data_IF_112807760758
#
_entry.id   IF_112807760758
#
_cell.length_a   1.000
_cell.length_b   1.000
_cell.length_c   1.000
_cell.angle_alpha   90.00
_cell.angle_beta   90.00
_cell.angle_gamma   90.00
#
_symmetry.space_group_name_H-M   'P 1'
#
loop_
_entity.id
_entity.type
_entity.pdbx_description
1 polymer ?
#
# COMPACT_ATOMS: atom_id res chain seq x y z
N UNK A 1 11.92 -22.83 -26.88
CA UNK A 1 12.48 -22.21 -26.07
C UNK A 1 11.47 -21.17 -25.65
N UNK A 2 11.55 -20.33 -26.87
CA UNK A 2 10.39 -19.53 -26.68
C UNK A 2 8.78 -19.34 -26.03
N UNK A 3 8.64 -20.53 -26.52
CA UNK A 3 6.57 -21.29 -26.04
C UNK A 3 6.83 -21.37 -24.99
N UNK A 4 8.19 -22.23 -24.21
CA UNK A 4 7.70 -22.58 -23.17
C UNK A 4 7.87 -20.90 -21.75
N UNK A 5 7.92 -20.12 -22.11
CA UNK A 5 8.66 -18.73 -21.53
C UNK A 5 7.25 -18.17 -21.56
N UNK A 6 6.62 -17.65 -23.22
CA UNK A 6 5.29 -17.36 -23.12
C UNK A 6 4.54 -17.98 -22.51
N UNK A 7 4.47 -19.60 -22.29
CA UNK A 7 3.44 -20.19 -21.47
C UNK A 7 3.76 -20.17 -20.10
N UNK A 8 4.52 -20.04 -19.71
CA UNK A 8 4.73 -19.69 -18.15
C UNK A 8 4.26 -17.77 -17.66
N UNK A 9 4.61 -16.99 -18.46
CA UNK A 9 4.46 -15.49 -18.12
C UNK A 9 3.17 -15.36 -18.60
N UNK A 10 1.97 -16.41 -19.07
CA UNK A 10 0.33 -16.44 -19.61
C UNK A 10 0.07 -17.34 -18.62
N UNK A 11 0.42 -18.04 -17.68
CA UNK A 11 0.35 -18.96 -16.79
C UNK A 11 -0.16 -17.83 -15.73
N UNK A 12 0.95 -17.11 -15.27
CA UNK A 12 1.54 -16.45 -14.08
C UNK A 12 0.34 -15.06 -13.94
N UNK A 13 0.22 -14.34 -15.88
CA UNK A 13 -0.80 -13.42 -16.13
C UNK A 13 -2.17 -13.87 -15.64
N UNK A 14 -2.67 -15.69 -15.49
CA UNK A 14 -3.86 -15.77 -15.23
C UNK A 14 -3.87 -15.89 -13.89
N UNK A 15 -2.67 -16.21 -13.22
CA UNK A 15 -3.04 -16.27 -11.60
C UNK A 15 -3.00 -14.92 -11.24
N UNK A 16 -2.31 -13.41 -11.77
CA UNK A 16 -2.38 -12.54 -11.27
C UNK A 16 -3.81 -12.17 -11.75
N UNK A 17 -4.22 -12.00 -13.21
CA UNK A 17 -5.80 -11.71 -13.17
C UNK A 17 -6.82 -12.15 -12.46
N UNK A 18 -6.71 -13.46 -11.58
CA UNK A 18 -7.47 -13.73 -11.29
C UNK A 18 -7.37 -13.23 -9.81
N UNK A 19 -6.40 -12.70 -9.29
CA UNK A 19 -6.44 -12.01 -8.06
C UNK A 19 -6.69 -10.60 -8.39
N UNK A 20 -6.32 -10.01 -9.25
CA UNK A 20 -6.96 -8.99 -9.72
C UNK A 20 -8.68 -8.65 -9.79
N UNK A 21 -9.03 -9.75 -9.84
CA UNK A 21 -10.59 -10.23 -10.10
C UNK A 21 -11.41 -9.23 -8.46
N UNK A 22 -10.54 -8.91 -7.77
CA UNK A 22 -11.05 -8.37 -5.97
C UNK A 22 -9.79 -6.99 -6.00
N UNK A 23 -10.09 -6.04 -6.45
CA UNK A 23 -9.38 -4.93 -6.19
C UNK A 23 -8.91 -4.87 -4.61
N UNK A 24 -10.02 -4.83 -4.00
CA UNK A 24 -9.52 -4.57 -2.39
C UNK A 24 -8.72 -5.85 -1.87
N UNK A 25 -8.55 -6.88 -2.13
CA UNK A 25 -8.12 -8.48 -2.24
C UNK A 25 -6.06 -7.72 -2.40
N UNK A 26 -6.18 -7.39 -3.66
CA UNK A 26 -4.93 -7.43 -4.37
C UNK A 26 -3.92 -6.17 -3.23
N UNK A 27 -5.01 -4.92 -2.68
CA UNK A 27 -4.58 -3.63 -2.06
C UNK A 27 -3.82 -4.35 -0.85
N UNK A 28 -4.91 -5.22 0.45
CA UNK A 28 -4.37 -5.91 1.22
C UNK A 28 -3.30 -6.53 1.19
N UNK A 29 -2.65 -7.60 -0.04
CA UNK A 29 -2.06 -8.30 0.17
C UNK A 29 -0.68 -7.41 -0.41
N UNK A 30 -0.82 -6.30 -1.14
CA UNK A 30 -0.09 -5.67 -1.85
C UNK A 30 1.01 -4.48 -0.56
N UNK A 31 0.20 -3.76 0.70
CA UNK A 31 0.50 -3.31 1.95
C UNK A 31 0.95 -4.38 2.66
N UNK A 32 0.38 -5.51 2.62
CA UNK A 32 0.91 -6.76 3.99
C UNK A 32 2.60 -7.02 3.33
N UNK A 33 2.82 -7.12 2.24
CA UNK A 33 4.16 -7.06 1.45
C UNK A 33 5.08 -6.49 1.41
N UNK A 34 4.68 -4.87 1.63
CA UNK A 34 5.04 -3.70 1.87
C UNK A 34 6.00 -3.48 3.17
N UNK A 35 4.91 -3.81 4.12
CA UNK A 35 5.55 -4.10 5.54
C UNK A 35 6.41 -4.81 5.80
N UNK A 36 5.84 -6.42 5.77
CA UNK A 36 6.95 -7.09 5.71
C UNK A 36 8.41 -7.02 5.28
N UNK A 37 8.22 -6.61 3.78
CA UNK A 37 9.69 -6.28 3.55
C UNK A 37 10.60 -5.21 4.36
N UNK A 38 9.83 -4.12 4.40
CA UNK A 38 9.91 -3.19 5.49
C UNK A 38 10.76 -3.35 6.42
N UNK A 39 9.74 -4.09 7.22
CA UNK A 39 10.36 -4.95 8.43
C UNK A 39 11.94 -5.48 8.47
N UNK A 40 11.69 -6.31 7.53
CA UNK A 40 13.39 -7.12 7.48
C UNK A 40 14.32 -5.97 7.19
N UNK A 41 13.82 -4.73 6.40
CA UNK A 41 14.97 -4.01 5.78
C UNK A 41 15.47 -2.98 6.96
N UNK A 42 14.19 -2.82 8.05
CA UNK A 42 14.78 -1.65 9.42
C UNK A 42 15.45 -3.02 10.28
N UNK A 43 15.44 -4.43 9.95
CA UNK A 43 16.02 -4.60 10.97
C UNK A 43 17.37 -4.42 10.32
N UNK A 44 17.75 -4.62 9.40
CA UNK A 44 19.37 -4.49 8.97
C UNK A 44 20.29 -3.93 10.09
N UNK A 45 21.26 -4.51 10.42
CA UNK A 45 22.59 -3.48 10.89
C UNK A 45 22.89 -2.71 10.68
N UNK A 46 22.86 -1.65 9.37
CA UNK A 46 23.08 -0.78 8.81
C UNK A 46 21.65 -0.28 9.02
N UNK A 47 20.54 -0.11 9.19
CA UNK A 47 19.46 0.59 9.42
C UNK A 47 19.24 0.90 10.87
N UNK A 48 19.93 0.39 11.88
CA UNK A 48 20.40 0.85 13.38
C UNK A 48 21.90 1.43 13.66
N UNK A 49 20.95 2.57 14.58
CA UNK A 49 22.60 3.41 15.20
C UNK A 49 22.60 2.49 16.53
N UNK A 50 22.09 2.05 16.72
CA UNK A 50 22.64 1.12 17.83
C UNK A 50 23.51 -0.57 17.38
N UNK A 51 24.07 -0.77 18.45
CA UNK A 51 25.58 -1.71 18.09
C UNK A 51 24.19 -3.36 17.66
N UNK A 52 22.83 -3.27 18.50
CA UNK A 52 22.16 -4.33 18.23
C UNK A 52 21.10 -3.97 17.25
N UNK A 53 20.58 -4.78 16.48
CA UNK A 53 19.47 -4.86 15.46
C UNK A 53 18.04 -4.83 16.35
N UNK A 54 17.26 -3.36 15.47
CA UNK A 54 15.70 -3.76 15.80
C UNK A 54 15.14 -5.22 16.37
N UNK A 55 14.24 -5.11 17.43
CA UNK A 55 13.49 -6.45 17.82
C UNK A 55 12.60 -6.63 16.39
N UNK A 56 12.28 -7.64 15.89
CA UNK A 56 11.50 -7.93 14.60
C UNK A 56 10.00 -7.19 14.88
N UNK A 57 9.62 -7.02 16.78
CA UNK A 57 8.33 -6.80 16.44
C UNK A 57 8.80 -5.05 15.99
N UNK A 58 8.92 -4.63 17.41
CA UNK A 58 9.78 -3.33 17.03
C UNK A 58 9.75 -2.59 15.57
N UNK A 59 10.42 -3.22 14.40
CA UNK A 59 10.68 -3.19 13.20
C UNK A 59 9.29 -3.31 12.69
N UNK A 60 8.66 -4.43 13.03
CA UNK A 60 7.16 -4.62 12.38
C UNK A 60 5.91 -3.23 12.41
N UNK A 61 6.52 -3.14 13.58
CA UNK A 61 5.32 -1.73 14.15
C UNK A 61 5.75 -0.62 13.73
N UNK A 62 6.97 -0.31 13.41
CA UNK A 62 7.61 0.54 12.77
C UNK A 62 6.82 0.94 11.56
N UNK A 63 7.46 -0.19 10.47
CA UNK A 63 7.45 -0.64 9.42
C UNK A 63 5.21 -0.30 8.74
N UNK A 64 4.94 -0.95 9.44
CA UNK A 64 3.36 -0.93 9.45
C UNK A 64 3.11 0.54 9.68
N UNK A 65 3.33 1.31 10.96
CA UNK A 65 3.24 2.35 10.95
C UNK A 65 3.53 3.65 10.12
N UNK A 66 4.60 3.52 9.24
CA UNK A 66 4.91 4.30 8.26
C UNK A 66 4.11 3.49 6.82
N UNK A 67 4.16 2.55 6.24
CA UNK A 67 3.12 2.17 5.30
C UNK A 67 1.60 2.62 5.24
N UNK A 68 0.90 2.77 6.64
CA UNK A 68 0.06 3.02 6.82
C UNK A 68 -0.33 4.83 7.00
N UNK A 69 1.04 5.18 7.23
CA UNK A 69 0.97 7.27 7.09
C UNK A 69 0.51 6.91 9.05
N UNK A 70 0.54 6.37 9.60
CA UNK A 70 0.22 6.24 11.01
C UNK A 70 0.96 7.68 11.61
N UNK A 71 2.44 7.29 11.54
CA UNK A 71 3.92 8.40 12.28
C UNK A 71 3.90 7.79 13.52
N UNK A 72 3.20 6.84 14.01
CA UNK A 72 3.29 6.66 15.12
C UNK A 72 5.17 5.44 15.75
N UNK A 73 5.70 5.57 16.09
CA UNK A 73 6.84 5.16 16.02
C UNK A 73 7.06 4.83 17.94
N UNK A 74 7.52 3.41 18.47
CA UNK A 74 8.20 3.14 19.79
C UNK A 74 9.69 3.26 19.69
N UNK A 75 10.03 3.51 18.92
CA UNK A 75 11.68 3.88 19.28
C UNK A 75 11.85 5.77 18.53
N UNK A 76 12.68 6.43 19.43
CA UNK A 76 13.12 7.46 18.81
C UNK A 76 14.12 7.49 17.75
N UNK A 77 13.11 8.16 16.54
CA UNK A 77 13.87 7.79 14.67
C UNK A 77 14.73 8.70 14.80
N UNK A 78 14.96 9.45 15.83
CA UNK A 78 16.04 10.79 15.60
C UNK A 78 17.49 9.71 15.91
N UNK A 79 17.45 9.13 17.03
CA UNK A 79 19.02 8.71 17.72
C UNK A 79 18.87 7.40 17.62
N UNK A 80 18.18 6.14 17.42
CA UNK A 80 17.70 4.83 17.22
C UNK A 80 18.59 4.60 15.69
N UNK A 81 18.11 5.28 14.34
CA UNK A 81 18.13 5.34 13.22
C UNK A 81 19.04 6.02 12.43
N UNK A 82 20.08 5.00 11.62
CA UNK A 82 21.07 5.71 11.18
C UNK A 82 20.49 6.29 9.91
N UNK A 83 21.13 7.14 8.94
CA UNK A 83 20.71 8.18 7.92
C UNK A 83 19.86 6.68 7.00
N UNK A 84 20.83 5.55 6.67
CA UNK A 84 20.09 4.67 5.93
C UNK A 84 18.78 4.49 5.94
N UNK A 85 18.46 4.23 7.21
CA UNK A 85 17.47 3.51 8.05
C UNK A 85 16.07 4.60 8.12
N UNK A 86 16.75 5.56 8.35
CA UNK A 86 15.58 7.14 8.08
C UNK A 86 15.33 6.67 6.50
N UNK A 87 15.78 6.54 5.34
CA UNK A 87 15.90 6.89 4.34
C UNK A 87 15.11 5.84 3.96
N UNK A 88 14.94 4.44 4.34
CA UNK A 88 14.21 3.63 4.39
C UNK A 88 12.72 3.71 4.39
N UNK A 89 12.45 4.18 6.16
CA UNK A 89 11.32 4.81 6.80
C UNK A 89 10.72 5.76 5.70
N UNK A 90 11.50 6.97 5.14
CA UNK A 90 10.76 7.83 3.68
C UNK A 90 10.21 7.35 3.31
N UNK A 91 10.89 6.51 2.59
CA UNK A 91 10.23 5.59 1.15
C UNK A 91 8.96 4.52 1.53
N UNK A 92 8.90 4.03 2.76
CA UNK A 92 7.98 3.47 3.08
C UNK A 92 6.70 4.25 3.33
N UNK A 93 6.91 5.26 3.84
CA UNK A 93 5.79 6.17 3.89
C UNK A 93 5.66 6.83 2.53
N UNK A 94 6.16 6.97 1.63
CA UNK A 94 6.08 7.83 0.49
C UNK A 94 5.23 6.53 -0.55
N UNK A 95 5.51 5.07 -0.26
CA UNK A 95 4.92 3.81 -0.98
C UNK A 95 3.69 3.70 -0.29
N UNK A 96 3.56 4.07 0.90
CA UNK A 96 2.04 4.06 1.79
C UNK A 96 1.06 5.00 1.15
N UNK A 97 1.48 6.00 1.32
CA UNK A 97 0.76 7.50 1.20
C UNK A 97 -0.11 7.30 -0.33
N UNK A 98 1.15 6.79 -1.42
CA UNK A 98 0.52 7.41 -2.87
C UNK A 98 0.27 6.15 -3.06
N UNK A 99 0.05 5.22 -2.99
CA UNK A 99 -0.83 3.62 -2.85
C UNK A 99 -1.87 3.90 -1.88
N UNK A 100 -2.87 4.54 -1.08
CA UNK A 100 -3.61 4.99 -0.93
C UNK A 100 -4.27 6.08 -1.19
N UNK A 101 -3.37 6.89 -1.99
CA UNK A 101 -3.89 7.92 -3.09
C UNK A 101 -4.34 7.09 -4.62
N UNK A 102 -3.55 6.59 -4.93
CA UNK A 102 -3.52 5.79 -6.50
C UNK A 102 -5.19 4.51 -6.11
N UNK A 103 -5.03 3.97 -5.16
CA UNK A 103 -6.36 3.40 -4.87
C UNK A 103 -7.29 4.09 -4.68
N UNK A 104 -7.28 4.70 -3.61
CA UNK A 104 -8.90 5.26 -4.02
C UNK A 104 -9.47 6.46 -4.79
N UNK A 105 -8.13 6.75 -5.76
CA UNK A 105 -8.47 7.30 -7.02
C UNK A 105 -9.32 6.13 -8.70
N UNK A 106 -8.64 5.11 -8.23
CA UNK A 106 -9.12 3.89 -9.06
C UNK A 106 -10.38 3.01 -8.68
N UNK A 107 -10.71 2.99 -7.06
CA UNK A 107 -11.79 3.02 -6.25
C UNK A 107 -13.02 3.95 -6.84
N UNK A 108 -12.83 5.40 -6.89
CA UNK A 108 -13.84 6.28 -7.32
C UNK A 108 -14.05 5.94 -8.52
N UNK A 109 -13.18 5.67 -9.30
CA UNK A 109 -13.60 5.44 -10.77
C UNK A 109 -14.26 4.26 -11.31
N UNK A 110 -14.25 2.98 -10.39
CA UNK A 110 -14.55 2.02 -10.47
C UNK A 110 -15.99 1.85 -9.75
N UNK A 111 -15.81 2.22 -8.50
CA UNK A 111 -17.38 2.67 -8.54
C UNK A 111 -18.48 3.73 -8.96
N UNK A 112 -17.86 4.69 -10.09
CA UNK A 112 -18.34 5.28 -10.99
C UNK A 112 -19.11 4.40 -12.03
N UNK A 113 -18.02 3.29 -12.78
CA UNK A 113 -18.74 2.46 -13.68
C UNK A 113 -19.89 1.96 -12.85
N UNK A 114 -19.86 1.45 -11.64
CA UNK A 114 -21.63 0.74 -11.09
C UNK A 114 -22.47 1.36 -10.64
N UNK A 115 -22.28 2.67 -11.23
CA UNK A 115 -23.77 3.69 -10.69
C UNK A 115 -24.59 3.55 -11.35
N UNK A 116 -25.99 2.34 -10.98
CA UNK A 116 -26.77 2.19 -11.33
C UNK A 116 -27.52 3.83 -11.77
N UNK A 117 -28.31 3.88 -13.20
CA UNK A 117 -28.86 4.93 -13.41
C UNK A 117 -30.10 5.75 -12.60
N UNK A 118 -30.53 4.65 -11.57
CA UNK A 118 -31.85 5.57 -10.24
C UNK A 118 -30.59 5.94 -9.15
N UNK A 119 -28.89 5.88 -8.97
CA UNK A 119 -28.23 6.75 -8.13
C UNK A 119 -27.63 8.18 -9.11
N UNK A 120 -27.60 8.10 -10.10
CA UNK A 120 -28.04 9.53 -11.07
C UNK A 120 -28.51 10.16 -11.21
N UNK A 121 -30.18 9.80 -11.12
CA UNK A 121 -31.28 10.18 -11.13
C UNK A 121 -31.78 10.66 -9.73
N UNK A 122 -31.31 10.11 -8.43
CA UNK A 122 -31.26 10.70 -7.41
C UNK A 122 -30.75 12.06 -6.82
N UNK A 123 -29.47 12.26 -7.97
CA UNK A 123 -28.05 13.09 -7.50
C UNK A 123 -28.69 14.36 -8.51
N UNK A 124 -29.57 13.49 -9.35
CA UNK A 124 -29.50 15.09 -10.28
C UNK A 124 -31.24 16.05 -9.70
N UNK A 125 -32.18 14.78 -8.81
CA UNK A 125 -33.35 15.16 -8.48
C UNK A 125 -32.77 16.39 -6.99
N UNK A 126 -31.49 15.67 -6.49
CA UNK A 126 -31.05 16.89 -5.13
C UNK A 126 -30.51 18.03 -5.70
N UNK A 127 -29.36 18.32 -7.17
CA UNK A 127 -29.35 19.15 -7.77
C UNK A 127 -30.38 20.10 -7.95
N UNK A 128 -31.21 19.24 -8.61
CA UNK A 128 -32.33 20.70 -9.10
C UNK A 128 -32.97 21.31 -8.17
N UNK A 129 -33.33 20.64 -6.90
CA UNK A 129 -34.26 21.04 -5.70
C UNK A 129 -33.56 22.36 -5.12
N UNK A 130 -32.41 22.32 -5.58
CA UNK A 130 -31.39 23.90 -5.31
C UNK A 130 -31.43 25.19 -6.11
N UNK A 131 -32.37 24.65 -7.35
CA UNK A 131 -32.53 26.17 -8.28
C UNK A 131 -33.49 26.36 -8.23
N UNK A 132 -34.12 26.31 -7.64
CA UNK A 132 -35.90 27.12 -7.20
C UNK A 132 -35.78 27.67 -5.83
#
# INVERSE_FOLDING_TARGET
MFGKIIRLISKRAGLTAKIISNPARTLIISFFMVIIIGSFLLMLPAASAKDSPLNFLTALFTSASAVCVTGLSVIDVSSELTIAGKFILIVLIQVGGLGIMVFSFFGMLAFRKKMTVSEKLTISYMVSEDDM
#
